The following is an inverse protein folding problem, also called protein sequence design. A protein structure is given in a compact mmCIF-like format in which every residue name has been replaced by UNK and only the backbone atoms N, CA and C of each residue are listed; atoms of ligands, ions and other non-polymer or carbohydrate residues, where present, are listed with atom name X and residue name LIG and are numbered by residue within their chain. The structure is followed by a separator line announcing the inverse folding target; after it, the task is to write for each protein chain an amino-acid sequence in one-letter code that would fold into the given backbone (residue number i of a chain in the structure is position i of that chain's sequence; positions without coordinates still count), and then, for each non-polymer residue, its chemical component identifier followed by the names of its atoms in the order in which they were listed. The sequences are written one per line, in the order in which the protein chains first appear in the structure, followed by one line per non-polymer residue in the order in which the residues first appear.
data_IF_109168946702
#
_entry.id   IF_109168946702
#
_cell.length_a   1.000
_cell.length_b   1.000
_cell.length_c   1.000
_cell.angle_alpha   90.00
_cell.angle_beta   90.00
_cell.angle_gamma   90.00
#
_symmetry.space_group_name_H-M   'P 1'
#
loop_
_entity.id
_entity.type
_entity.pdbx_description
1 polymer ?
#
# COMPACT_ATOMS: atom_id res chain seq x y z
N UNK A 1 -9.08 -7.81 25.15
CA UNK A 1 -7.52 -6.96 25.03
C UNK A 1 -7.47 -6.68 23.55
N UNK A 2 -7.48 -5.65 22.61
CA UNK A 2 -7.40 -5.79 21.24
C UNK A 2 -6.15 -5.87 20.68
N UNK A 3 -5.62 -6.73 20.32
CA UNK A 3 -4.20 -6.83 19.57
C UNK A 3 -3.75 -5.53 18.77
N UNK A 4 -2.88 -5.53 18.83
CA UNK A 4 -2.01 -4.47 17.71
C UNK A 4 -2.09 -4.80 16.22
N UNK A 5 -1.93 -4.72 15.49
CA UNK A 5 -1.96 -4.94 13.63
C UNK A 5 -0.62 -4.57 12.83
N UNK A 6 0.00 -3.73 13.32
CA UNK A 6 1.18 -3.77 12.80
C UNK A 6 1.86 -3.75 13.98
N UNK A 7 3.13 -4.96 14.31
CA UNK A 7 3.69 -4.82 14.67
C UNK A 7 5.19 -4.50 14.98
N UNK A 8 5.19 -3.68 13.32
CA UNK A 8 6.42 -3.07 12.51
C UNK A 8 7.65 -3.61 13.15
N UNK A 9 7.62 -5.53 13.26
CA UNK A 9 9.08 -5.96 13.40
C UNK A 9 9.79 -5.85 12.25
N UNK A 10 11.34 -5.44 12.23
CA UNK A 10 12.37 -5.17 11.47
C UNK A 10 12.83 -6.19 10.56
N UNK A 11 12.89 -6.01 9.57
CA UNK A 11 13.43 -7.31 8.32
C UNK A 11 14.72 -6.42 7.70
N UNK A 12 15.75 -6.92 7.60
CA UNK A 12 16.96 -6.33 7.08
C UNK A 12 17.50 -7.39 6.23
N UNK A 13 18.21 -7.12 5.19
CA UNK A 13 18.79 -7.61 3.91
C UNK A 13 20.30 -8.15 4.54
N UNK A 14 20.50 -9.11 3.31
CA UNK A 14 21.63 -10.11 3.64
C UNK A 14 23.22 -9.21 4.29
N UNK A 15 23.03 -7.70 4.06
CA UNK A 15 24.07 -6.45 4.31
C UNK A 15 23.57 -5.92 5.03
N UNK A 16 22.44 -6.06 5.96
CA UNK A 16 21.68 -5.03 6.85
C UNK A 16 21.39 -4.30 6.69
N UNK A 17 20.76 -3.75 4.88
CA UNK A 17 19.94 -2.62 5.32
C UNK A 17 18.38 -3.04 5.52
N UNK A 18 17.57 -2.06 6.09
CA UNK A 18 16.53 -1.82 6.52
C UNK A 18 15.68 -2.33 4.83
N UNK A 19 15.01 -3.51 4.88
CA UNK A 19 14.12 -3.91 3.47
C UNK A 19 12.51 -3.60 4.21
N UNK A 20 12.14 -4.23 5.30
CA UNK A 20 10.40 -3.71 5.55
C UNK A 20 10.28 -3.84 6.79
N UNK A 21 9.39 -3.25 7.60
CA UNK A 21 8.60 -3.77 8.76
C UNK A 21 7.35 -4.56 8.45
N UNK A 22 7.53 -5.68 9.34
CA UNK A 22 6.66 -7.01 8.99
C UNK A 22 5.87 -7.20 10.26
N UNK A 23 4.90 -8.04 10.41
CA UNK A 23 4.56 -8.78 11.30
C UNK A 23 4.91 -9.99 11.72
N UNK A 24 5.10 -10.52 13.66
CA UNK A 24 5.58 -11.10 13.93
C UNK A 24 5.39 -12.45 13.84
N UNK A 25 4.43 -13.13 12.98
CA UNK A 25 4.12 -13.82 12.13
C UNK A 25 5.31 -14.40 11.16
N UNK A 26 5.14 -13.47 10.30
CA UNK A 26 6.23 -13.16 9.16
C UNK A 26 8.02 -13.62 9.58
N UNK A 27 7.95 -13.00 10.93
CA UNK A 27 9.26 -12.70 11.34
C UNK A 27 9.70 -14.12 11.90
N UNK A 28 8.85 -14.64 12.90
CA UNK A 28 8.89 -16.13 13.28
C UNK A 28 9.09 -17.34 11.80
N UNK A 29 8.17 -16.95 11.20
CA UNK A 29 8.65 -18.40 9.74
C UNK A 29 9.59 -18.00 9.18
N UNK A 30 10.17 -16.73 8.87
CA UNK A 30 11.35 -16.78 8.42
C UNK A 30 12.42 -17.16 9.47
N UNK A 31 12.68 -17.06 10.48
CA UNK A 31 13.70 -18.14 11.78
C UNK A 31 13.14 -19.38 11.76
N UNK A 32 12.09 -20.02 11.72
CA UNK A 32 11.41 -21.07 11.85
C UNK A 32 12.04 -21.94 10.21
N UNK A 33 12.02 -21.27 9.44
CA UNK A 33 13.28 -21.96 7.93
C UNK A 33 14.21 -21.66 7.86
N UNK A 34 14.89 -21.36 8.96
CA UNK A 34 16.22 -21.05 8.83
C UNK A 34 17.01 -20.29 8.21
N UNK A 35 15.84 -19.29 7.27
CA UNK A 35 15.92 -18.30 6.35
C UNK A 35 16.63 -16.96 6.63
N UNK A 36 16.44 -16.44 7.91
CA UNK A 36 17.01 -15.43 8.49
C UNK A 36 17.49 -15.66 10.32
N UNK A 37 18.33 -14.66 10.73
CA UNK A 37 18.82 -14.70 12.25
C UNK A 37 18.29 -13.50 12.71
N UNK A 38 17.92 -13.76 14.20
CA UNK A 38 17.45 -12.64 15.27
C UNK A 38 18.83 -12.19 15.24
N UNK A 39 18.67 -10.91 15.30
CA UNK A 39 19.82 -9.64 15.56
C UNK A 39 19.45 -8.38 16.67
N UNK A 40 18.05 -8.58 17.19
CA UNK A 40 17.61 -7.89 18.34
C UNK A 40 16.39 -7.88 18.14
N UNK A 41 16.01 -7.98 19.96
CA UNK A 41 14.73 -8.13 20.77
C UNK A 41 13.53 -7.21 20.45
N UNK A 42 14.66 -6.09 20.93
CA UNK A 42 13.53 -5.03 20.50
C UNK A 42 14.01 -3.77 20.44
N UNK A 43 13.39 -3.59 18.99
CA UNK A 43 12.05 -4.11 18.33
C UNK A 43 12.68 -5.16 17.76
N UNK A 44 11.68 -6.38 17.89
CA UNK A 44 12.24 -7.63 16.70
C UNK A 44 12.71 -7.65 15.68
N UNK A 45 13.91 -7.58 15.43
CA UNK A 45 14.87 -7.74 14.09
C UNK A 45 15.32 -8.68 13.74
N UNK A 46 14.88 -9.32 12.34
CA UNK A 46 15.59 -10.19 11.56
C UNK A 46 16.41 -9.48 10.58
N UNK A 47 17.57 -10.73 9.88
CA UNK A 47 18.49 -10.37 9.00
C UNK A 47 18.08 -11.51 8.35
N UNK A 48 17.90 -11.32 7.28
CA UNK A 48 17.72 -12.72 5.68
C UNK A 48 19.39 -13.42 5.92
N UNK A 49 19.02 -14.46 5.72
CA UNK A 49 20.24 -15.01 5.39
C UNK A 49 20.71 -15.19 3.85
N UNK A 50 19.95 -14.71 2.63
CA UNK A 50 20.08 -14.50 1.81
C UNK A 50 19.86 -13.12 1.05
N UNK A 51 19.81 -13.40 -0.28
CA UNK A 51 19.59 -11.92 -1.33
C UNK A 51 18.24 -11.65 -1.75
N UNK A 52 17.61 -10.50 -1.00
CA UNK A 52 15.97 -10.40 -1.39
C UNK A 52 16.09 -10.13 -2.42
N UNK A 53 15.66 -10.55 -3.85
CA UNK A 53 15.04 -10.29 -4.89
C UNK A 53 14.04 -9.34 -5.43
N UNK A 54 14.20 -7.96 -5.30
CA UNK A 54 13.26 -7.11 -5.15
C UNK A 54 12.45 -6.38 -6.96
N UNK A 55 12.76 -7.28 -7.28
CA UNK A 55 12.20 -7.76 -9.04
C UNK A 55 10.81 -6.72 -9.17
N UNK A 56 9.98 -7.05 -8.51
CA UNK A 56 8.61 -6.71 -8.15
C UNK A 56 8.32 -5.02 -7.73
N UNK A 57 9.45 -4.79 -6.98
CA UNK A 57 9.45 -3.47 -6.94
C UNK A 57 9.99 -2.25 -7.70
N UNK A 58 11.14 -2.66 -8.22
CA UNK A 58 11.78 -2.33 -9.38
C UNK A 58 10.56 -1.75 -10.75
N UNK A 59 9.61 -3.02 -10.74
CA UNK A 59 8.62 -2.85 -11.60
C UNK A 59 7.86 -2.08 -11.77
N UNK A 60 7.12 -2.07 -10.57
CA UNK A 60 5.79 -1.18 -10.36
C UNK A 60 6.66 0.54 -10.25
N UNK A 61 7.51 0.81 -10.20
CA UNK A 61 8.61 2.06 -10.30
C UNK A 61 8.30 2.52 -12.07
N UNK A 62 8.96 1.61 -12.51
CA UNK A 62 8.54 1.73 -14.17
C UNK A 62 7.59 1.83 -14.41
N UNK A 63 6.15 1.49 -14.31
CA UNK A 63 5.16 1.68 -14.38
C UNK A 63 4.14 2.36 -13.82
N UNK A 64 4.43 3.24 -13.37
CA UNK A 64 3.90 4.48 -13.11
C UNK A 64 3.47 4.58 -11.85
N UNK A 65 4.37 4.28 -10.60
CA UNK A 65 3.95 4.11 -8.99
C UNK A 65 4.45 5.20 -8.51
N UNK A 66 4.23 6.72 -9.06
CA UNK A 66 5.00 7.69 -8.64
C UNK A 66 3.71 8.17 -7.69
N UNK A 67 3.89 8.21 -6.24
CA UNK A 67 3.04 9.38 -5.88
C UNK A 67 3.56 10.61 -5.93
N UNK A 68 3.55 11.59 -6.55
CA UNK A 68 3.77 13.31 -6.44
C UNK A 68 3.23 13.56 -4.57
N UNK A 69 4.83 13.34 -3.55
CA UNK A 69 4.69 14.34 -2.54
C UNK A 69 5.25 15.27 -2.89
N UNK A 70 4.77 16.45 -3.59
CA UNK A 70 5.50 18.25 -3.53
C UNK A 70 5.65 18.22 -2.22
N UNK A 71 6.68 17.98 -1.89
CA UNK A 71 7.76 19.00 -1.44
C UNK A 71 8.78 19.20 -1.61
N UNK A 72 8.76 20.62 -2.59
CA UNK A 72 9.82 21.39 -2.93
C UNK A 72 10.62 21.37 -2.00
N UNK A 73 11.88 21.09 -2.03
CA UNK A 73 13.31 21.28 -1.47
C UNK A 73 14.01 19.73 -1.34
N UNK A 74 14.04 18.94 -1.46
CA UNK A 74 15.10 17.69 -1.24
C UNK A 74 16.08 18.03 -2.75
N UNK A 75 17.49 18.02 -2.30
CA UNK A 75 18.49 18.32 -2.96
C UNK A 75 19.14 16.74 -4.05
N UNK A 76 19.06 16.62 -5.30
CA UNK A 76 19.80 15.58 -5.72
C UNK A 76 20.79 14.94 -4.93
N UNK A 77 20.66 13.93 -4.85
CA UNK A 77 21.86 12.74 -4.71
C UNK A 77 21.48 12.03 -2.91
N UNK A 78 21.04 10.53 -2.61
CA UNK A 78 20.51 10.34 -1.79
C UNK A 78 18.81 10.61 -1.06
N UNK A 79 18.00 9.21 -2.04
CA UNK A 79 16.51 9.33 -1.18
C UNK A 79 15.97 8.79 -2.22
N UNK A 80 16.23 7.31 -2.14
CA UNK A 80 15.68 6.00 -3.58
C UNK A 80 13.92 6.25 -3.00
N UNK A 81 12.52 6.47 -3.75
CA UNK A 81 11.32 6.32 -3.82
C UNK A 81 11.07 5.31 -3.18
N UNK A 82 11.80 4.15 -2.71
CA UNK A 82 11.41 3.44 -1.88
C UNK A 82 10.66 3.55 -0.16
N UNK A 83 10.43 4.85 0.02
CA UNK A 83 10.03 4.95 1.33
C UNK A 83 8.81 4.37 1.81
N UNK A 84 7.85 3.61 1.18
CA UNK A 84 7.07 2.95 1.85
C UNK A 84 6.87 1.91 2.74
N UNK A 85 7.84 0.71 2.18
CA UNK A 85 8.56 -0.32 2.89
C UNK A 85 8.82 0.01 4.19
N UNK A 86 9.90 0.66 3.97
CA UNK A 86 11.11 1.73 5.06
C UNK A 86 10.57 1.90 6.01
N UNK A 87 9.16 2.54 5.95
CA UNK A 87 8.85 3.39 7.22
C UNK A 87 7.81 2.42 7.93
N UNK A 88 7.79 2.32 8.98
CA UNK A 88 6.90 2.02 10.15
C UNK A 88 4.96 2.57 10.27
N UNK A 89 4.20 1.44 10.76
CA UNK A 89 3.04 2.04 10.25
C UNK A 89 2.76 2.10 11.31
N UNK A 90 1.59 3.30 11.60
CA UNK A 90 0.68 3.61 12.90
C UNK A 90 -0.94 2.46 13.01
N UNK A 91 -0.89 2.11 14.10
CA UNK A 91 -2.14 1.20 14.44
C UNK A 91 -3.01 2.54 14.13
N UNK A 92 -3.86 2.65 13.71
CA UNK A 92 -4.96 3.75 13.46
C UNK A 92 -5.63 3.99 12.21
N UNK A 93 -7.26 4.08 12.76
CA UNK A 93 -7.59 4.31 11.78
C UNK A 93 -7.33 5.57 10.43
N UNK A 94 -7.50 5.31 9.46
CA UNK A 94 -6.78 6.10 7.98
C UNK A 94 -8.34 7.17 7.90
N UNK A 95 -9.47 6.63 8.42
CA UNK A 95 -10.53 7.48 7.88
C UNK A 95 -10.84 8.44 9.36
N UNK A 96 -11.01 8.47 10.52
CA UNK A 96 -11.10 8.97 11.62
C UNK A 96 -9.55 9.50 12.86
N UNK A 97 -8.76 8.89 12.57
CA UNK A 97 -7.69 8.54 13.27
C UNK A 97 -7.92 7.95 14.90
N UNK A 98 -8.90 7.11 14.96
CA UNK A 98 -8.88 6.32 16.30
C UNK A 98 -7.99 4.96 16.45
N UNK A 99 -7.72 4.86 17.72
CA UNK A 99 -6.53 4.49 17.97
C UNK A 99 -7.19 2.86 18.62
N UNK A 100 -8.06 2.43 18.58
CA UNK A 100 -8.78 1.05 19.13
C UNK A 100 -9.82 0.77 18.10
N UNK A 101 -9.78 -0.61 18.02
CA UNK A 101 -11.15 -1.29 17.74
C UNK A 101 -11.07 -1.33 15.74
N UNK A 102 -9.96 -1.65 15.14
CA UNK A 102 -9.18 -1.42 13.51
C UNK A 102 -9.67 -2.78 13.12
N UNK A 103 -9.92 -2.49 11.77
CA UNK A 103 -10.07 -3.89 11.08
C UNK A 103 -8.89 -3.59 9.93
N UNK A 104 -8.43 -4.82 9.49
CA UNK A 104 -7.71 -4.44 7.37
C UNK A 104 -8.82 -4.44 6.66
N UNK A 105 -9.21 -3.35 5.72
CA UNK A 105 -10.00 -2.81 4.63
C UNK A 105 -8.98 -3.24 3.45
N UNK A 106 -9.57 -3.66 2.27
CA UNK A 106 -8.90 -3.77 0.99
C UNK A 106 -9.84 -2.45 0.08
N UNK A 107 -8.71 -1.81 -0.34
CA UNK A 107 -9.31 -0.26 -0.76
C UNK A 107 -9.46 -1.00 -2.28
N UNK A 108 -8.73 -1.80 -3.04
CA UNK A 108 -9.09 -2.26 -3.96
C UNK A 108 -10.17 -3.63 -3.99
N UNK A 109 -11.23 -3.83 -4.58
CA UNK A 109 -12.27 -4.61 -4.64
C UNK A 109 -11.23 -6.06 -5.22
N UNK A 110 -11.83 -7.50 -5.13
CA UNK A 110 -11.23 -8.76 -5.73
C UNK A 110 -11.12 -8.30 -6.88
N UNK A 111 -12.31 -8.19 -7.15
CA UNK A 111 -13.10 -8.38 -8.79
C UNK A 111 -11.87 -7.53 -9.56
N UNK A 112 -11.67 -6.21 -9.32
CA UNK A 112 -10.52 -5.53 -10.06
C UNK A 112 -9.32 -5.99 -9.79
N UNK A 113 -8.94 -6.50 -8.62
CA UNK A 113 -7.98 -7.02 -8.60
C UNK A 113 -7.36 -8.27 -9.03
N UNK A 114 -8.03 -9.16 -9.52
CA UNK A 114 -7.82 -10.38 -10.47
C UNK A 114 -7.48 -9.76 -11.81
N UNK A 115 -7.81 -8.69 -12.32
CA UNK A 115 -7.20 -8.15 -13.80
C UNK A 115 -6.31 -7.50 -14.00
N UNK A 116 -5.53 -7.19 -12.55
CA UNK A 116 -3.99 -6.73 -12.17
C UNK A 116 -3.31 -6.97 -12.87
N UNK A 117 -2.05 -6.45 -13.85
CA UNK A 117 -0.81 -6.96 -13.84
C UNK A 117 0.07 -8.13 -12.69
N UNK A 118 0.62 -8.82 -12.69
CA UNK A 118 1.52 -10.02 -11.77
C UNK A 118 2.08 -9.24 -11.00
N UNK A 119 2.83 -8.15 -11.97
CA UNK A 119 3.72 -7.02 -10.89
C UNK A 119 3.06 -6.14 -9.96
N UNK A 120 1.71 -5.68 -10.19
CA UNK A 120 1.30 -5.02 -8.86
C UNK A 120 0.50 -5.87 -8.09
N UNK A 121 0.30 -6.76 -8.57
CA UNK A 121 -0.06 -8.03 -7.48
C UNK A 121 0.67 -8.47 -6.53
N UNK A 122 1.70 -8.99 -6.15
CA UNK A 122 2.86 -8.50 -5.16
C UNK A 122 2.66 -7.43 -4.20
N UNK A 123 2.62 -6.61 -4.56
CA UNK A 123 2.43 -5.34 -3.56
C UNK A 123 0.99 -4.91 -2.66
N UNK A 124 0.55 -6.09 -1.83
CA UNK A 124 -0.37 -6.45 -1.43
C UNK A 124 -0.32 -5.45 0.03
N UNK A 125 0.23 -4.33 0.54
CA UNK A 125 0.25 -4.23 1.27
C UNK A 125 -0.36 -2.43 1.07
N UNK A 126 -0.26 -2.18 -0.43
CA UNK A 126 -0.50 -0.87 -1.14
C UNK A 126 -1.80 -0.53 -0.89
N UNK A 127 -2.79 -1.79 -0.93
CA UNK A 127 -4.13 -1.33 -1.06
C UNK A 127 -4.90 -2.02 -0.03
N UNK A 128 -4.25 -2.21 1.49
CA UNK A 128 -4.78 -2.58 2.61
C UNK A 128 -4.32 -1.34 3.64
N UNK A 129 -5.76 -1.00 4.17
CA UNK A 129 -5.63 0.25 5.33
C UNK A 129 -6.45 -0.67 6.38
N UNK A 130 -6.39 0.40 7.43
CA UNK A 130 -6.81 0.19 8.84
C UNK A 130 -7.91 1.21 8.93
N UNK A 131 -9.10 0.56 9.12
CA UNK A 131 -10.27 1.23 9.19
C UNK A 131 -11.08 0.85 10.40
N UNK A 132 -11.43 1.61 11.61
CA UNK A 132 -12.37 1.37 12.71
C UNK A 132 -13.56 0.41 12.24
N UNK A 133 -14.51 -0.17 12.85
CA UNK A 133 -15.89 -0.27 12.76
C UNK A 133 -16.62 0.14 12.22
N UNK A 134 -16.89 1.78 12.62
CA UNK A 134 -17.69 2.62 11.98
C UNK A 134 -17.13 3.38 10.65
N UNK A 135 -16.15 3.02 10.33
CA UNK A 135 -15.08 3.33 8.80
C UNK A 135 -15.39 2.65 8.44
N UNK A 136 -15.08 1.60 8.53
CA UNK A 136 -15.27 -0.06 7.78
C UNK A 136 -16.92 0.10 7.13
N UNK A 137 -17.59 0.09 8.33
CA UNK A 137 -19.27 0.01 7.73
C UNK A 137 -19.61 1.21 6.56
N UNK A 138 -18.78 2.40 6.83
CA UNK A 138 -19.70 3.54 6.15
C UNK A 138 -18.73 3.03 4.30
N UNK A 139 -17.34 2.15 4.72
CA UNK A 139 -16.70 2.34 3.60
C UNK A 139 -17.67 0.86 2.41
N UNK A 140 -17.94 0.25 3.26
CA UNK A 140 -18.93 -0.95 3.03
C UNK A 140 -20.19 -0.61 2.30
N UNK A 141 -20.60 0.52 2.86
CA UNK A 141 -22.12 0.85 2.30
C UNK A 141 -22.10 0.93 0.54
N UNK A 142 -23.25 0.21 -0.11
CA UNK A 142 -22.99 0.25 -1.46
C UNK A 142 -23.62 1.49 -2.25
N UNK A 143 -22.61 2.60 -2.73
CA UNK A 143 -22.84 3.42 -3.55
C UNK A 143 -24.20 3.49 -4.56
N UNK A 144 -25.26 2.67 -3.72
CA UNK A 144 -26.52 3.04 -4.08
C UNK A 144 -26.98 4.33 -4.64
N UNK A 145 -26.48 5.15 -3.90
CA UNK A 145 -27.36 6.83 -4.30
C UNK A 145 -26.07 8.39 -4.80
N UNK A 146 -24.92 7.50 -6.03
CA UNK A 146 -24.35 8.51 -6.88
C UNK A 146 -23.96 8.22 -7.85
N UNK A 147 -24.97 7.67 -8.37
CA UNK A 147 -24.98 7.35 -9.72
C UNK A 147 -25.27 8.23 -10.93
N UNK A 148 -24.72 9.36 -10.77
CA UNK A 148 -24.55 10.69 -11.98
C UNK A 148 -22.90 10.66 -12.20
N UNK A 149 -22.05 10.00 -11.75
CA UNK A 149 -20.60 10.27 -12.42
C UNK A 149 -20.18 9.08 -13.30
N UNK A 150 -20.46 7.81 -13.18
CA UNK A 150 -20.57 6.78 -13.84
C UNK A 150 -21.09 5.87 -15.08
N UNK A 151 -21.25 6.53 -15.71
CA UNK A 151 -21.69 6.27 -16.98
C UNK A 151 -20.38 6.50 -18.24
N UNK A 152 -19.41 7.09 -17.66
CA UNK A 152 -18.31 7.82 -19.00
C UNK A 152 -17.13 6.59 -19.19
N UNK A 153 -17.16 5.54 -18.13
CA UNK A 153 -16.19 4.50 -18.30
C UNK A 153 -16.51 3.55 -19.58
N UNK A 154 -17.67 3.34 -19.48
CA UNK A 154 -18.29 1.93 -20.79
C UNK A 154 -17.94 2.43 -21.99
N UNK A 155 -18.41 3.67 -22.31
CA UNK A 155 -18.50 4.08 -23.66
C UNK A 155 -16.97 4.42 -24.28
N UNK A 156 -16.00 4.74 -23.57
CA UNK A 156 -14.82 5.53 -24.39
C UNK A 156 -14.07 4.07 -24.97
N UNK A 157 -14.19 2.77 -23.98
CA UNK A 157 -13.88 1.44 -24.61
C UNK A 157 -14.38 0.88 -26.20
N UNK A 158 -15.43 1.53 -26.08
CA UNK A 158 -16.20 0.79 -27.04
C UNK A 158 -15.37 1.38 -28.85
N UNK A 159 -15.20 3.06 -28.51
CA UNK A 159 -14.82 4.32 -29.45
C UNK A 159 -12.97 4.00 -29.84
N UNK A 160 -12.36 3.71 -28.81
CA UNK A 160 -11.12 3.66 -29.17
C UNK A 160 -10.45 2.63 -30.04
N UNK A 161 -11.64 1.34 -30.78
CA UNK A 161 -10.76 0.69 -31.46
C UNK A 161 -10.68 0.73 -33.30
N UNK A 162 -11.13 2.48 -33.25
CA UNK A 162 -10.87 2.88 -34.30
C UNK A 162 -10.15 4.26 -34.73
N UNK A 163 -9.08 4.66 -34.07
CA UNK A 163 -8.16 5.56 -34.45
C UNK A 163 -6.79 5.32 -33.45
N UNK A 164 -5.77 5.52 -33.93
CA UNK A 164 -4.13 5.41 -33.34
C UNK A 164 -3.74 6.50 -32.63
N UNK A 165 -4.10 6.91 -30.94
CA UNK A 165 -4.23 8.38 -30.75
C UNK A 165 -3.66 7.94 -29.43
N UNK A 166 -2.32 8.53 -28.84
CA UNK A 166 -1.89 8.44 -27.87
C UNK A 166 -2.33 9.17 -26.94
N UNK A 167 -2.64 8.43 -25.66
CA UNK A 167 -3.61 8.83 -24.57
C UNK A 167 -2.42 9.41 -23.43
N UNK A 168 -2.77 10.53 -23.02
CA UNK A 168 -2.08 11.28 -21.96
C UNK A 168 -2.65 10.90 -20.75
N UNK A 169 -2.31 10.83 -19.50
CA UNK A 169 -3.14 10.45 -18.11
C UNK A 169 -4.18 11.87 -17.67
N UNK A 170 -4.56 12.18 -17.79
CA UNK A 170 -5.39 13.52 -17.05
C UNK A 170 -7.17 12.67 -16.23
N UNK A 171 -7.08 11.71 -16.01
CA UNK A 171 -8.24 11.44 -14.90
C UNK A 171 -7.57 10.30 -13.57
N UNK A 172 -7.90 11.29 -12.60
CA UNK A 172 -7.38 11.05 -11.05
C UNK A 172 -8.13 12.50 -10.53
N UNK A 173 -9.23 12.89 -10.62
CA UNK A 173 -9.43 13.89 -10.09
C UNK A 173 -11.22 13.30 -9.17
N UNK A 174 -10.85 12.07 -8.26
CA UNK A 174 -12.00 11.84 -7.45
C UNK A 174 -11.30 11.53 -6.40
N UNK A 175 -11.61 12.42 -5.26
CA UNK A 175 -11.71 12.56 -4.04
C UNK A 175 -10.98 13.45 -2.87
N UNK A 176 -11.01 14.89 -3.07
CA UNK A 176 -11.14 15.44 -2.27
C UNK A 176 -12.20 15.87 -1.48
N UNK A 177 -12.42 15.46 -0.41
CA UNK A 177 -13.44 15.91 0.88
C UNK A 177 -12.87 16.65 1.62
N UNK A 178 -13.00 18.21 1.78
CA UNK A 178 -12.40 18.92 3.03
C UNK A 178 -13.19 18.73 4.28
N UNK A 179 -12.76 18.54 5.43
CA UNK A 179 -13.48 18.43 6.45
C UNK A 179 -13.13 19.70 7.37
N UNK A 180 -14.21 20.50 7.99
CA UNK A 180 -13.62 21.83 8.27
C UNK A 180 -13.53 21.47 9.67
N UNK A 181 -12.72 22.88 10.37
CA UNK A 181 -11.93 23.10 11.69
C UNK A 181 -13.38 22.92 12.88
N UNK A 182 -13.21 22.55 13.79
CA UNK A 182 -13.66 23.22 15.13
C UNK A 182 -12.49 22.95 15.85
#
# INVERSE_FOLDING_TARGET
MGGWVYQNCRMLSHEGQLLCFCDSRKLRWYLNKGLAVQVCEDPPTIQLLFEHQNTDQKLGEQLGGHRATGREGVREGEGGTDDFYTQSKSNRCVGCGCSSHYLRYRVLPACYRRHMPSALKSHRSHDVVLLCIDCHELAQKPLARQHSGHRRLRTELSESRMRGATLLPSVIALNMYPFGTC
#
